data_IF_202824708333
#
_entry.id   IF_202824708333
#
_cell.length_a   1.000
_cell.length_b   1.000
_cell.length_c   1.000
_cell.angle_alpha   90.00
_cell.angle_beta   90.00
_cell.angle_gamma   90.00
#
_symmetry.space_group_name_H-M   'P 1'
#
loop_
_entity.id
_entity.type
_entity.pdbx_description
1 polymer ?
#
# COMPACT_ATOMS: atom_id res chain seq x y z
N UNK A 1 14.32 -2.92 -0.55
CA UNK A 1 13.64 -2.73 0.80
C UNK A 1 12.52 -4.02 1.42
N UNK A 2 11.55 -4.10 0.50
CA UNK A 2 10.94 -5.40 0.54
C UNK A 2 10.82 -6.74 -0.19
N UNK A 3 11.33 -6.11 -1.62
CA UNK A 3 11.94 -6.84 -3.00
C UNK A 3 13.24 -7.80 -2.34
N UNK A 4 13.88 -7.34 -1.70
CA UNK A 4 15.27 -7.79 -1.23
C UNK A 4 14.73 -8.44 0.46
N UNK A 5 13.67 -8.50 1.10
CA UNK A 5 13.40 -9.23 2.25
C UNK A 5 13.19 -10.64 1.73
N UNK A 6 13.04 -11.58 3.14
CA UNK A 6 12.64 -12.69 3.60
C UNK A 6 11.21 -12.75 3.30
N UNK A 7 10.21 -13.65 2.60
CA UNK A 7 9.16 -14.04 3.38
C UNK A 7 8.73 -13.90 4.55
N UNK A 8 7.65 -13.46 5.11
CA UNK A 8 7.56 -12.73 6.64
C UNK A 8 8.11 -12.11 7.42
N UNK A 9 9.26 -11.33 6.62
CA UNK A 9 9.67 -10.05 7.34
C UNK A 9 8.72 -8.75 7.62
N UNK A 10 7.81 -8.68 6.15
CA UNK A 10 6.94 -7.55 6.38
C UNK A 10 5.20 -8.24 5.93
N UNK A 11 4.31 -7.98 7.23
CA UNK A 11 3.20 -7.91 7.18
C UNK A 11 2.10 -7.34 6.39
N UNK A 12 2.69 -5.84 6.07
CA UNK A 12 2.31 -4.96 5.38
C UNK A 12 2.81 -4.05 5.01
N UNK A 13 2.57 -3.02 4.04
CA UNK A 13 3.77 -2.17 3.43
C UNK A 13 2.13 -0.84 3.30
N UNK A 14 2.49 0.34 4.48
CA UNK A 14 2.29 1.43 4.05
C UNK A 14 2.64 2.07 2.77
N UNK A 15 1.95 2.62 2.06
CA UNK A 15 2.57 3.25 0.47
C UNK A 15 2.21 4.45 0.24
N UNK A 16 3.01 5.42 0.42
CA UNK A 16 2.78 6.99 0.06
C UNK A 16 2.38 7.27 -1.24
N UNK A 17 1.15 7.52 -2.08
CA UNK A 17 0.53 7.90 -3.37
C UNK A 17 1.55 9.12 -3.81
N UNK A 18 1.71 10.10 -2.88
CA UNK A 18 2.17 11.26 -3.60
C UNK A 18 4.06 11.31 -3.14
N UNK A 19 4.47 10.51 -4.13
CA UNK A 19 6.02 10.39 -3.91
C UNK A 19 6.76 11.36 -4.79
N UNK A 20 7.87 11.63 -4.75
CA UNK A 20 8.58 12.40 -5.88
C UNK A 20 9.48 11.54 -6.60
N UNK A 21 9.39 11.82 -8.14
CA UNK A 21 10.24 10.59 -8.79
C UNK A 21 9.16 9.78 -9.58
N UNK A 22 9.04 8.95 -8.47
CA UNK A 22 8.35 7.40 -8.24
C UNK A 22 7.25 7.47 -7.90
N UNK A 23 5.65 7.71 -8.19
CA UNK A 23 4.60 7.34 -7.39
C UNK A 23 4.41 6.30 -6.78
N UNK A 24 3.40 6.35 -5.77
CA UNK A 24 3.16 5.36 -5.18
C UNK A 24 2.39 4.38 -5.82
N UNK A 25 1.39 4.47 -7.08
CA UNK A 25 1.09 3.82 -7.87
C UNK A 25 1.70 2.88 -9.10
N UNK A 26 3.16 3.82 -9.10
CA UNK A 26 3.56 2.86 -10.23
C UNK A 26 5.31 1.69 -9.09
N UNK A 27 5.48 2.18 -7.60
CA UNK A 27 5.66 1.82 -7.20
C UNK A 27 4.92 0.31 -6.52
N UNK A 28 3.87 0.69 -6.28
CA UNK A 28 3.15 -0.84 -6.25
C UNK A 28 2.73 -1.82 -7.54
N UNK A 29 2.66 -1.18 -8.49
CA UNK A 29 2.47 -1.55 -9.76
C UNK A 29 4.24 -2.54 -10.04
N UNK A 30 5.35 -2.06 -9.35
CA UNK A 30 6.31 -2.88 -9.27
C UNK A 30 6.56 -4.38 -8.07
N UNK A 31 6.12 -3.89 -7.11
CA UNK A 31 6.01 -4.72 -6.19
C UNK A 31 5.21 -5.76 -6.71
N UNK A 32 3.84 -5.55 -7.23
CA UNK A 32 3.07 -6.57 -7.64
C UNK A 32 4.05 -7.42 -8.45
N UNK A 33 4.90 -6.99 -9.99
CA UNK A 33 5.79 -7.53 -10.76
C UNK A 33 6.71 -8.21 -10.46
N UNK A 34 6.97 -8.21 -8.67
CA UNK A 34 8.41 -8.45 -8.88
C UNK A 34 8.18 -10.09 -8.40
N UNK A 35 9.69 -10.75 -8.14
CA UNK A 35 9.82 -11.83 -7.84
C UNK A 35 9.37 -12.28 -6.37
N UNK A 36 9.30 -11.55 -5.70
CA UNK A 36 9.31 -11.80 -3.63
C UNK A 36 8.10 -12.79 -4.29
N UNK A 37 8.14 -13.81 -3.24
CA UNK A 37 6.92 -14.74 -3.19
C UNK A 37 5.73 -13.87 -2.66
N UNK A 38 5.59 -12.69 -2.06
CA UNK A 38 5.04 -12.46 -1.21
C UNK A 38 4.05 -11.22 -2.56
N UNK A 39 4.89 -10.67 -3.33
CA UNK A 39 4.55 -9.60 -4.31
C UNK A 39 2.52 -9.83 -4.59
N UNK A 40 2.21 -10.71 -5.03
CA UNK A 40 0.74 -10.70 -5.01
C UNK A 40 0.03 -11.03 -3.94
N UNK A 41 0.33 -11.10 -2.83
CA UNK A 41 -0.41 -10.94 -1.24
C UNK A 41 -0.19 -10.44 -0.38
N UNK A 42 1.08 -9.51 -0.50
CA UNK A 42 1.36 -8.57 0.86
C UNK A 42 0.31 -7.29 0.73
N UNK A 43 -0.37 -7.15 1.71
CA UNK A 43 -1.60 -5.86 1.83
C UNK A 43 -0.87 -4.47 1.30
N UNK A 44 -1.05 -3.69 0.87
CA UNK A 44 -0.74 -2.84 0.62
C UNK A 44 -1.51 -1.56 0.66
N UNK A 45 -1.40 -0.69 1.88
CA UNK A 45 -2.42 0.19 2.07
C UNK A 45 -2.09 1.81 1.57
N UNK A 46 -2.45 2.14 0.56
CA UNK A 46 -2.32 3.49 0.28
C UNK A 46 -2.23 4.87 1.10
N UNK A 47 -1.79 5.30 1.04
CA UNK A 47 -1.77 6.67 1.96
C UNK A 47 -1.77 8.36 0.63
N UNK A 48 -3.34 8.77 1.18
CA UNK A 48 -3.05 9.91 -0.13
C UNK A 48 -3.72 11.01 0.82
N UNK A 49 -3.10 12.44 0.43
CA UNK A 49 -3.89 13.73 0.76
C UNK A 49 -5.43 14.11 0.53
N UNK A 50 -5.66 13.33 -0.72
CA UNK A 50 -7.16 13.29 -0.81
C UNK A 50 -7.41 12.18 -1.00
N UNK A 51 -9.50 11.92 -0.48
CA UNK A 51 -10.31 11.16 -0.86
C UNK A 51 -11.22 11.31 -1.86
N UNK A 52 -10.61 11.57 -3.13
CA UNK A 52 -11.58 11.45 -4.13
C UNK A 52 -11.79 10.25 -4.74
N UNK A 53 -12.91 9.76 -5.65
CA UNK A 53 -13.09 8.09 -5.29
C UNK A 53 -12.23 8.01 -7.00
N UNK A 54 -11.99 9.21 -7.73
CA UNK A 54 -10.95 8.93 -8.73
C UNK A 54 -9.22 8.27 -8.05
N UNK A 55 -8.62 8.80 -7.11
CA UNK A 55 -7.61 8.23 -6.40
C UNK A 55 -7.72 6.75 -6.12
N UNK A 56 -9.27 6.78 -5.19
CA UNK A 56 -9.07 5.32 -4.62
C UNK A 56 -9.07 4.12 -5.48
N UNK A 57 -9.70 5.05 -7.13
CA UNK A 57 -10.01 3.89 -8.30
C UNK A 57 -8.34 3.82 -8.57
N UNK A 58 -7.71 4.38 -8.96
CA UNK A 58 -5.85 4.51 -9.53
C UNK A 58 -5.28 3.90 -8.27
N UNK A 59 -5.60 3.48 -6.82
CA UNK A 59 -4.93 2.96 -5.90
C UNK A 59 -5.22 1.70 -6.29
N UNK A 60 -6.58 1.02 -6.06
CA UNK A 60 -6.84 -0.13 -6.53
C UNK A 60 -6.82 -1.15 -7.57
N UNK A 61 -6.75 -0.17 -8.76
CA UNK A 61 -6.45 -0.63 -10.03
C UNK A 61 -4.77 -0.77 -10.11
N UNK A 62 -3.87 0.32 -9.14
CA UNK A 62 -2.26 -0.68 -9.10
C UNK A 62 -2.38 -1.97 -8.47
N UNK A 63 -3.48 -1.88 -7.50
CA UNK A 63 -3.09 -3.46 -7.02
C UNK A 63 -2.58 -3.02 -5.33
N UNK A 64 -3.02 -1.57 -4.88
CA UNK A 64 -3.48 -1.33 -3.19
C UNK A 64 -4.87 -1.95 -2.90
N UNK A 65 -4.53 -2.00 -1.71
CA UNK A 65 -5.88 -3.06 -1.01
C UNK A 65 -7.21 -2.36 -0.33
N UNK A 66 -6.21 -1.00 0.33
CA UNK A 66 -7.34 -0.39 1.15
C UNK A 66 -6.75 1.33 1.33
N UNK A 67 -7.18 2.10 1.40
CA UNK A 67 -6.20 3.41 1.45
C UNK A 67 -6.72 3.86 3.20
N UNK A 68 -5.69 5.26 3.39
CA UNK A 68 -5.78 6.15 4.37
C UNK A 68 -5.75 7.59 3.98
N UNK A 69 -6.91 8.00 4.30
CA UNK A 69 -6.53 9.75 3.89
C UNK A 69 -5.25 10.20 5.45
N UNK A 70 -4.22 11.17 4.63
CA UNK A 70 -3.78 12.00 5.30
C UNK A 70 -4.45 13.42 5.83
N UNK A 71 -4.00 13.95 6.90
CA UNK A 71 -3.53 13.74 7.79
C UNK A 71 -3.57 12.15 8.73
N UNK A 72 -2.71 11.32 8.76
CA UNK A 72 -3.13 9.97 9.13
C UNK A 72 -3.68 10.18 11.34
N UNK A 73 -4.56 9.34 11.16
CA UNK A 73 -5.88 9.24 12.14
C UNK A 73 -5.39 7.75 12.50
N UNK A 74 -4.50 7.85 13.73
CA UNK A 74 -4.12 6.93 14.41
C UNK A 74 -5.13 5.30 14.59
N UNK A 75 -6.31 5.53 14.95
CA UNK A 75 -7.46 4.21 15.41
C UNK A 75 -7.88 4.05 13.61
N UNK A 76 -7.91 4.85 12.95
CA UNK A 76 -8.18 4.58 11.69
C UNK A 76 -7.08 3.78 11.14
N UNK A 77 -5.64 4.69 10.89
CA UNK A 77 -4.71 3.58 10.86
C UNK A 77 -4.60 1.96 11.62
N UNK A 78 -4.93 1.87 12.66
CA UNK A 78 -4.79 0.22 13.55
C UNK A 78 -6.25 -0.28 12.99
N UNK A 79 -7.55 0.25 12.91
CA UNK A 79 -8.81 -0.45 12.34
C UNK A 79 -8.47 -0.50 11.36
N UNK A 80 -7.93 -0.07 10.24
CA UNK A 80 -7.23 -0.90 9.24
C UNK A 80 -6.58 -2.07 8.66
N UNK A 81 -5.56 -1.24 9.54
CA UNK A 81 -4.25 -2.55 9.92
C UNK A 81 -4.90 -3.90 10.38
N UNK A 82 -6.03 -3.83 11.39
CA UNK A 82 -6.31 -4.98 11.73
C UNK A 82 -7.52 -5.82 10.71
N UNK A 83 -7.39 -5.24 9.68
CA UNK A 83 -8.54 -6.27 9.09
C UNK A 83 -7.51 -7.10 8.30
N UNK A 84 -5.88 -7.03 8.34
CA UNK A 84 -5.17 -7.73 7.55
C UNK A 84 -4.18 -8.54 8.24
N UNK A 85 -4.54 -8.38 9.47
CA UNK A 85 -3.54 -9.23 10.83
C UNK A 85 -4.49 -10.05 11.39
N UNK A 86 -3.95 -11.27 11.09
CA UNK A 86 -4.84 -12.37 12.40
C UNK A 86 -4.57 -11.97 13.51
#
# INVERSE_FOLDING_TARGET
MFESSKPGNYDIILMDVRMPVMDGYEATKSIRASKHPQSSKIPVIAMSATSFDEDINKALASGMNDYIAKPININTLMLTISKYMD
#
